data_IF_775895399268
#
_entry.id   IF_775895399268
#
_cell.length_a   1.000
_cell.length_b   1.000
_cell.length_c   1.000
_cell.angle_alpha   90.00
_cell.angle_beta   90.00
_cell.angle_gamma   90.00
#
_symmetry.space_group_name_H-M   'P 1'
#
loop_
_entity.id
_entity.type
_entity.pdbx_description
1 polymer ?
#
# COMPACT_ATOMS: atom_id res chain seq x y z
N UNK A 1 13.06 19.73 5.21
CA UNK A 1 13.12 18.25 6.34
C UNK A 1 12.91 17.17 5.78
N UNK A 2 13.76 16.10 5.60
CA UNK A 2 13.90 15.12 5.03
C UNK A 2 13.05 14.13 5.45
N UNK A 3 12.30 12.98 5.45
CA UNK A 3 11.11 12.46 6.34
C UNK A 3 11.49 10.90 6.26
N UNK A 4 11.22 10.01 7.30
CA UNK A 4 11.29 8.79 6.79
C UNK A 4 9.85 7.98 6.59
N UNK A 5 9.62 7.34 5.33
CA UNK A 5 9.13 7.23 4.63
C UNK A 5 8.64 5.54 4.28
N UNK A 6 7.60 5.12 4.86
CA UNK A 6 7.55 3.62 4.33
C UNK A 6 6.37 3.33 3.45
N UNK A 7 6.95 2.33 2.24
CA UNK A 7 5.78 2.04 0.86
C UNK A 7 5.95 0.76 1.07
N UNK A 8 4.78 0.32 0.71
CA UNK A 8 4.25 -1.00 0.83
C UNK A 8 4.17 -1.40 -0.86
N UNK A 9 4.84 -2.51 -1.27
CA UNK A 9 4.20 -2.62 -2.70
C UNK A 9 5.67 -2.13 -3.77
N UNK A 10 6.91 -2.30 -3.25
CA UNK A 10 7.59 -1.28 -4.54
C UNK A 10 8.16 -2.15 -5.31
N UNK A 11 7.84 -3.36 -5.89
CA UNK A 11 8.53 -4.17 -6.93
C UNK A 11 8.23 -3.69 -8.20
N UNK A 12 7.43 -2.72 -8.40
CA UNK A 12 5.97 -2.24 -9.56
C UNK A 12 5.73 -1.31 -9.58
N UNK A 13 5.36 -0.92 -10.56
CA UNK A 13 3.89 0.15 -10.98
C UNK A 13 4.14 1.43 -10.24
N UNK A 14 2.90 1.79 -9.08
CA UNK A 14 2.81 3.09 -8.29
C UNK A 14 3.86 2.98 -7.21
N UNK A 15 4.16 1.95 -6.50
CA UNK A 15 4.62 1.57 -5.37
C UNK A 15 6.24 1.92 -6.19
N UNK A 16 6.48 1.30 -6.83
CA UNK A 16 8.45 1.67 -7.42
C UNK A 16 8.37 3.24 -7.55
N UNK A 17 7.34 3.76 -8.71
CA UNK A 17 7.67 5.25 -8.64
C UNK A 17 7.83 6.20 -7.69
N UNK A 18 6.43 6.03 -6.65
CA UNK A 18 6.59 6.76 -5.51
C UNK A 18 8.01 6.80 -4.63
N UNK A 19 8.55 5.29 -4.70
CA UNK A 19 9.99 4.70 -3.82
C UNK A 19 11.20 5.51 -4.23
N UNK A 20 11.20 5.97 -5.46
CA UNK A 20 11.88 6.52 -6.43
C UNK A 20 11.98 7.57 -6.55
N UNK A 21 10.36 8.18 -6.61
CA UNK A 21 10.37 9.57 -6.46
C UNK A 21 10.90 10.15 -4.94
N UNK A 22 10.68 9.78 -3.97
CA UNK A 22 10.84 10.24 -2.50
C UNK A 22 12.10 10.21 -2.47
N UNK A 23 12.75 9.31 -3.06
CA UNK A 23 14.17 9.14 -2.39
C UNK A 23 15.19 10.31 -3.36
N UNK A 24 14.62 10.38 -4.69
CA UNK A 24 15.27 11.61 -5.28
C UNK A 24 14.65 13.23 -4.95
N UNK A 25 14.22 13.06 -4.21
CA UNK A 25 13.52 14.43 -2.94
C UNK A 25 13.93 14.26 -1.98
N UNK A 26 15.15 13.54 -1.46
CA UNK A 26 16.05 13.81 -0.51
C UNK A 26 15.39 13.15 0.61
N UNK A 27 14.16 12.29 0.67
CA UNK A 27 13.83 11.78 1.67
C UNK A 27 14.26 10.40 2.24
N UNK A 28 14.65 9.64 3.25
CA UNK A 28 14.33 8.32 3.41
C UNK A 28 13.40 7.55 3.25
N UNK A 29 14.01 6.31 2.26
CA UNK A 29 12.83 5.16 1.80
C UNK A 29 13.00 4.39 2.42
N UNK A 30 12.17 3.22 2.99
CA UNK A 30 11.70 1.76 3.48
C UNK A 30 10.82 1.28 2.50
N UNK A 31 11.49 0.46 1.51
CA UNK A 31 10.74 -0.27 -0.03
C UNK A 31 10.66 -1.45 0.72
N UNK A 32 9.41 -1.88 0.46
CA UNK A 32 8.76 -3.04 1.21
C UNK A 32 8.32 -3.70 -0.02
N UNK A 33 8.51 -5.37 -0.58
CA UNK A 33 7.94 -5.88 -1.93
C UNK A 33 8.72 -7.15 -1.53
N UNK A 34 7.72 -8.52 -1.79
CA UNK A 34 8.54 -9.65 -2.09
C UNK A 34 9.98 -10.03 -3.63
N UNK A 35 9.92 -9.23 -3.91
CA UNK A 35 11.04 -8.83 -4.99
C UNK A 35 11.54 -7.22 -4.93
N UNK A 36 12.73 -6.90 -5.00
CA UNK A 36 13.11 -6.17 -4.43
C UNK A 36 14.34 -5.48 -6.53
N UNK A 37 13.68 -4.07 -6.88
CA UNK A 37 14.27 -4.24 -8.20
C UNK A 37 15.97 -3.54 -8.40
N UNK A 38 16.67 -3.91 -8.81
CA UNK A 38 18.06 -3.31 -8.64
C UNK A 38 18.02 -1.83 -8.49
N UNK A 39 17.24 -1.09 -9.32
CA UNK A 39 17.20 0.48 -9.13
C UNK A 39 16.90 0.33 -8.00
N UNK A 40 16.49 0.49 -7.22
CA UNK A 40 16.31 0.58 -5.72
C UNK A 40 16.78 0.49 -4.54
N UNK A 41 18.00 -1.00 -4.60
CA UNK A 41 18.56 -1.27 -4.25
C UNK A 41 20.15 -0.36 -4.37
N UNK A 42 20.33 0.42 -5.40
CA UNK A 42 21.82 1.19 -5.96
C UNK A 42 21.50 2.84 -5.33
N UNK A 43 19.74 2.62 -4.96
CA UNK A 43 19.52 4.20 -4.53
C UNK A 43 19.99 4.65 -3.30
N UNK A 44 20.90 5.47 -2.70
CA UNK A 44 21.25 5.30 -1.29
C UNK A 44 20.42 6.06 -0.79
N UNK A 45 19.16 6.47 -0.59
CA UNK A 45 18.09 7.18 0.19
C UNK A 45 16.95 5.66 0.43
N UNK A 46 17.09 4.72 -0.54
CA UNK A 46 16.31 3.82 -0.42
C UNK A 46 16.58 2.28 0.25
N UNK A 47 16.50 1.89 1.62
CA UNK A 47 16.31 0.72 2.00
C UNK A 47 15.36 -0.40 2.12
N UNK A 48 15.93 -1.78 1.41
CA UNK A 48 14.66 -2.80 0.35
C UNK A 48 14.60 -3.50 1.58
N UNK A 49 13.29 -3.46 1.94
CA UNK A 49 13.41 -4.83 3.05
C UNK A 49 12.05 -6.15 1.86
N UNK A 50 13.27 -7.37 1.74
CA UNK A 50 12.58 -8.41 0.83
C UNK A 50 11.75 -9.28 1.76
N UNK A 51 10.24 -8.95 2.18
CA UNK A 51 9.30 -9.86 3.03
C UNK A 51 8.05 -9.86 2.45
N UNK A 52 6.92 -10.87 2.92
CA UNK A 52 5.73 -11.26 2.24
C UNK A 52 5.21 -10.33 3.66
N UNK A 53 4.05 -8.98 3.39
CA UNK A 53 3.49 -8.55 4.15
C UNK A 53 2.01 -9.26 4.78
N UNK A 54 1.78 -10.03 4.49
CA UNK A 54 0.43 -10.90 4.68
C UNK A 54 1.00 -11.95 5.76
N UNK A 55 2.64 -12.24 5.85
CA UNK A 55 3.09 -13.03 7.01
C UNK A 55 3.67 -11.98 8.09
N UNK A 56 2.91 -12.01 9.37
CA UNK A 56 2.92 -11.10 10.79
C UNK A 56 4.70 -11.40 10.87
N UNK A 57 5.01 -12.74 10.63
CA UNK A 57 6.69 -12.95 11.39
C UNK A 57 7.43 -12.26 10.59
N UNK A 58 7.37 -11.81 8.94
CA UNK A 58 8.22 -10.98 8.46
C UNK A 58 8.29 -10.00 8.51
N UNK A 59 6.87 -9.52 9.12
CA UNK A 59 6.73 -8.03 9.87
C UNK A 59 7.47 -7.37 10.71
N UNK A 60 7.96 -8.15 11.58
CA UNK A 60 8.79 -8.24 12.74
C UNK A 60 9.89 -7.41 12.59
N UNK A 61 10.45 -7.82 10.75
CA UNK A 61 11.43 -7.07 10.41
C UNK A 61 11.49 -5.58 10.29
N UNK A 62 10.08 -5.15 9.92
CA UNK A 62 9.84 -3.50 10.04
C UNK A 62 10.18 -2.99 11.19
N UNK A 63 9.42 -3.39 12.20
CA UNK A 63 9.55 -2.53 13.60
C UNK A 63 11.10 -2.69 13.98
N UNK A 64 11.88 -4.13 13.99
CA UNK A 64 13.18 -3.69 13.60
C UNK A 64 14.24 -2.95 13.41
N UNK A 65 13.80 -2.93 12.14
CA UNK A 65 14.01 -1.82 11.15
C UNK A 65 14.20 -0.60 11.58
N UNK A 66 12.83 -0.40 12.10
CA UNK A 66 12.59 1.12 12.66
C UNK A 66 13.30 1.70 14.04
N UNK A 67 13.03 0.95 14.96
CA UNK A 67 13.85 0.56 16.09
C UNK A 67 15.08 0.84 16.16
N UNK A 68 16.17 0.17 15.22
CA UNK A 68 17.43 0.29 15.23
C UNK A 68 18.13 1.48 14.25
N UNK A 69 17.10 1.98 13.64
CA UNK A 69 17.73 2.76 12.74
C UNK A 69 16.83 4.21 12.54
N UNK A 70 15.88 4.14 12.53
CA UNK A 70 14.97 5.70 12.17
C UNK A 70 14.32 6.38 13.64
N UNK A 71 13.62 5.23 14.51
CA UNK A 71 12.97 6.11 15.38
C UNK A 71 11.88 6.84 15.17
N UNK A 72 11.82 6.93 14.39
CA UNK A 72 10.57 7.83 13.52
C UNK A 72 9.75 7.29 12.47
N UNK A 73 8.99 7.17 12.64
CA UNK A 73 7.79 7.11 10.88
C UNK A 73 7.12 8.51 10.75
N UNK A 74 7.79 9.01 9.83
CA UNK A 74 6.89 10.51 9.14
C UNK A 74 5.48 10.18 8.19
N UNK A 75 5.78 9.27 7.44
CA UNK A 75 4.80 8.84 6.46
C UNK A 75 4.64 7.06 6.14
N UNK A 76 3.37 6.71 5.99
CA UNK A 76 3.21 4.97 5.79
C UNK A 76 2.51 4.93 4.49
N UNK A 77 3.05 4.24 3.54
CA UNK A 77 2.01 3.89 2.45
C UNK A 77 1.26 2.94 2.01
N UNK A 78 0.85 2.13 2.23
CA UNK A 78 0.03 1.15 2.18
C UNK A 78 -0.25 1.39 0.49
N UNK A 79 0.75 0.81 -0.17
CA UNK A 79 0.53 0.49 -1.65
C UNK A 79 0.44 -0.60 -1.99
N UNK A 80 0.98 -1.66 -1.82
CA UNK A 80 0.81 -3.66 -1.84
C UNK A 80 -0.94 -3.57 -1.91
N UNK A 81 -1.05 -4.71 -3.15
CA UNK A 81 -2.24 -5.07 -3.13
C UNK A 81 -2.11 -6.23 -4.27
N UNK A 82 -3.15 -6.72 -3.69
CA UNK A 82 -3.41 -8.53 -4.44
C UNK A 82 -4.56 -8.27 -5.29
N UNK A 83 -4.77 -8.51 -6.51
CA UNK A 83 -6.49 -8.38 -7.00
C UNK A 83 -6.47 -10.12 -7.79
N UNK A 84 -7.64 -10.38 -7.77
CA UNK A 84 -8.58 -11.54 -8.12
C UNK A 84 -9.35 -10.95 -9.19
N UNK A 85 -9.24 -11.87 -10.25
CA UNK A 85 -10.47 -11.16 -11.39
C UNK A 85 -11.18 -12.81 -11.84
N UNK A 86 -12.14 -12.89 -10.93
CA UNK A 86 -12.88 -14.38 -11.03
C UNK A 86 -14.19 -14.42 -10.90
N UNK A 87 -15.12 -15.06 -11.67
CA UNK A 87 -16.36 -15.19 -11.34
C UNK A 87 -16.90 -15.34 -9.61
N UNK A 88 -17.51 -14.77 -9.26
CA UNK A 88 -18.00 -15.27 -7.98
C UNK A 88 -18.57 -17.03 -7.12
N UNK A 89 -19.09 -17.19 -7.76
CA UNK A 89 -19.48 -18.65 -7.32
C UNK A 89 -18.22 -19.34 -7.46
N UNK A 90 -16.88 -18.96 -8.14
CA UNK A 90 -15.62 -20.18 -8.67
C UNK A 90 -14.50 -19.62 -7.71
N UNK A 91 -14.89 -18.40 -7.01
CA UNK A 91 -13.86 -18.29 -5.97
C UNK A 91 -13.60 -19.34 -4.86
N UNK A 92 -12.92 -19.50 -4.36
CA UNK A 92 -12.46 -20.56 -3.20
C UNK A 92 -12.56 -19.69 -2.22
N UNK A 93 -12.83 -20.15 -0.33
CA UNK A 93 -12.70 -19.56 0.48
C UNK A 93 -10.95 -19.14 0.46
N UNK A 94 -10.43 -20.11 -0.07
CA UNK A 94 -8.63 -19.97 -0.01
C UNK A 94 -8.08 -18.86 -0.26
N UNK A 95 -8.95 -18.27 -1.68
CA UNK A 95 -8.32 -17.32 -2.88
C UNK A 95 -8.91 -15.99 -2.07
N UNK A 96 -10.57 -15.92 -1.93
CA UNK A 96 -10.84 -14.86 -0.92
C UNK A 96 -10.22 -14.55 0.54
N UNK A 97 -9.67 -15.29 1.11
CA UNK A 97 -8.94 -15.31 2.51
C UNK A 97 -7.31 -14.85 1.89
N UNK A 98 -7.03 -14.78 1.05
CA UNK A 98 -5.16 -14.64 0.21
C UNK A 98 -6.05 -13.18 -0.16
N UNK A 99 -6.40 -12.82 -0.55
CA UNK A 99 -7.15 -11.16 -1.31
C UNK A 99 -7.49 -10.60 0.25
N UNK A 100 -8.33 -10.70 1.19
CA UNK A 100 -7.99 -10.01 2.65
C UNK A 100 -6.56 -9.63 3.36
N UNK A 101 -6.12 -11.13 3.16
CA UNK A 101 -4.77 -11.32 4.62
C UNK A 101 -3.77 -10.12 3.50
N UNK A 102 -3.58 -9.78 2.28
CA UNK A 102 -3.30 -8.84 1.65
C UNK A 102 -3.23 -7.58 1.94
N UNK A 103 -4.30 -7.22 1.33
CA UNK A 103 -5.05 -6.16 1.38
C UNK A 103 -6.10 -5.20 2.47
N UNK A 104 -6.14 -6.11 3.49
CA UNK A 104 -6.58 -5.60 4.85
C UNK A 104 -5.89 -6.22 5.75
N UNK A 105 -5.35 -6.99 6.24
CA UNK A 105 -4.99 -7.58 7.27
C UNK A 105 -3.41 -7.38 7.56
N UNK A 106 -2.67 -7.40 6.66
CA UNK A 106 -1.37 -6.74 6.37
C UNK A 106 -1.22 -5.22 6.59
N UNK A 107 -2.40 -4.00 6.18
CA UNK A 107 -2.46 -3.01 6.24
C UNK A 107 -3.05 -2.83 7.93
N UNK A 108 -3.39 -3.57 8.57
CA UNK A 108 -4.00 -3.21 9.34
C UNK A 108 -3.30 -3.84 10.33
N UNK A 109 -2.04 -4.78 10.61
CA UNK A 109 -0.52 -5.37 11.58
C UNK A 109 0.37 -4.34 11.07
N UNK A 110 0.63 -4.06 10.06
CA UNK A 110 2.02 -3.21 9.61
C UNK A 110 1.39 -1.21 10.16
N UNK A 111 -0.11 -0.76 10.06
CA UNK A 111 -0.34 0.40 10.87
C UNK A 111 0.10 0.47 12.13
N UNK A 112 -0.12 -1.31 12.84
CA UNK A 112 -0.38 -1.15 14.66
C UNK A 112 1.32 -1.18 14.64
N UNK A 113 2.19 -1.58 14.08
CA UNK A 113 3.79 -1.53 14.14
C UNK A 113 4.08 -0.38 13.98
N UNK A 114 3.52 0.81 13.07
CA UNK A 114 4.37 1.85 12.53
C UNK A 114 3.84 3.04 13.74
N UNK A 115 2.45 3.16 14.29
CA UNK A 115 2.02 3.71 15.32
C UNK A 115 2.80 4.50 16.64
N UNK A 116 3.11 3.37 16.96
CA UNK A 116 4.32 3.82 18.07
C UNK A 116 5.74 4.43 17.48
N UNK A 117 5.79 4.88 16.21
CA UNK A 117 7.25 5.67 16.30
C UNK A 117 6.28 6.88 15.08
N UNK A 118 5.03 7.04 15.51
CA UNK A 118 4.80 8.22 14.70
C UNK A 118 4.23 9.14 15.76
N UNK A 119 4.34 10.85 15.42
CA UNK A 119 3.81 11.46 16.17
C UNK A 119 3.31 12.56 15.69
N UNK A 120 2.80 13.58 15.93
CA UNK A 120 2.09 14.83 15.33
C UNK A 120 2.36 15.24 14.29
N UNK A 121 1.78 15.16 13.47
CA UNK A 121 1.79 15.35 11.78
C UNK A 121 2.73 14.42 10.72
N UNK A 122 2.65 12.93 11.59
CA UNK A 122 2.69 12.04 10.63
C UNK A 122 1.67 11.74 9.90
N UNK A 123 1.73 10.43 8.95
CA UNK A 123 0.44 10.64 7.71
C UNK A 123 0.51 8.78 7.46
N UNK A 124 -0.43 8.67 7.20
CA UNK A 124 -1.01 6.99 7.02
C UNK A 124 -1.61 7.08 5.76
N UNK A 125 -1.43 6.90 4.68
CA UNK A 125 -1.62 6.77 2.85
C UNK A 125 -2.38 5.33 2.95
N UNK A 126 -3.51 5.36 2.27
CA UNK A 126 -3.94 3.61 2.01
C UNK A 126 -4.29 3.87 0.22
N UNK A 127 -3.91 2.96 -0.59
CA UNK A 127 -4.29 2.83 -1.90
C UNK A 127 -5.53 2.26 -1.66
N UNK A 128 -6.53 2.61 -2.26
CA UNK A 128 -7.51 1.83 -2.06
C UNK A 128 -8.18 1.52 -3.88
N UNK A 129 -9.57 1.27 -4.20
CA UNK A 129 -9.92 1.41 -5.36
C UNK A 129 -11.31 2.24 -5.43
N UNK A 130 -11.62 3.21 -6.63
CA UNK A 130 -12.73 3.24 -6.88
C UNK A 130 -14.07 2.14 -6.60
N UNK A 131 -13.50 1.01 -7.00
CA UNK A 131 -14.52 -0.06 -6.74
C UNK A 131 -14.44 -0.59 -5.41
N UNK A 132 -14.18 -0.02 -4.41
CA UNK A 132 -14.43 -0.53 -2.77
C UNK A 132 -15.41 0.92 -2.30
N UNK A 133 -15.55 2.30 -3.01
CA UNK A 133 -16.50 3.02 -2.44
C UNK A 133 -17.85 2.76 -3.06
N UNK A 134 -18.56 2.80 -1.58
CA UNK A 134 -20.16 2.88 -1.69
C UNK A 134 -21.28 3.45 -2.61
N UNK A 135 -21.81 2.66 -3.66
CA UNK A 135 -22.50 3.44 -4.70
C UNK A 135 -21.81 3.50 -5.94
N UNK A 136 -20.47 3.39 -6.01
CA UNK A 136 -19.55 3.72 -7.14
C UNK A 136 -20.03 2.10 -8.30
N UNK A 137 -19.57 2.36 -9.73
CA UNK A 137 -19.75 1.61 -10.39
C UNK A 137 -18.75 -0.12 -10.02
N UNK A 138 -19.55 -0.69 -10.08
CA UNK A 138 -19.19 -2.54 -9.78
C UNK A 138 -18.68 -2.99 -10.81
N UNK A 139 -17.59 -4.03 -11.12
CA UNK A 139 -16.85 -5.03 -12.40
C UNK A 139 -17.42 -5.88 -11.69
N UNK A 140 -18.04 -6.55 -12.70
CA UNK A 140 -17.80 -8.31 -12.51
C UNK A 140 -16.80 -8.94 -12.51
N UNK A 141 -16.70 -10.22 -11.46
CA UNK A 141 -15.16 -10.72 -10.82
C UNK A 141 -14.46 -9.91 -10.22
N UNK A 142 -14.78 -8.95 -9.29
CA UNK A 142 -13.92 -8.39 -8.70
C UNK A 142 -14.17 -8.66 -7.36
N UNK A 143 -15.48 -9.45 -7.00
CA UNK A 143 -16.03 -9.77 -5.67
C UNK A 143 -15.12 -9.33 -4.72
N UNK A 144 -13.89 -9.75 -4.37
CA UNK A 144 -12.86 -10.56 -3.17
C UNK A 144 -11.99 -9.09 -3.42
N UNK A 145 -11.56 -8.18 -4.65
CA UNK A 145 -10.62 -7.15 -4.43
C UNK A 145 -11.65 -6.04 -3.94
N UNK A 146 -12.45 -6.27 -4.94
CA UNK A 146 -13.38 -4.44 -4.59
C UNK A 146 -14.22 -4.67 -2.87
N UNK A 147 -14.38 -5.74 -2.55
CA UNK A 147 -14.65 -5.64 -1.16
C UNK A 147 -13.40 -5.04 -0.09
N UNK A 148 -12.43 -5.94 0.04
CA UNK A 148 -11.38 -5.66 0.44
C UNK A 148 -10.98 -4.37 0.33
N UNK A 149 -11.28 -3.61 -1.09
CA UNK A 149 -10.51 -2.18 -0.97
C UNK A 149 -11.35 -1.36 -0.18
N UNK A 150 -13.17 -1.54 0.11
CA UNK A 150 -14.02 -1.02 0.67
C UNK A 150 -13.82 -1.07 1.95
N UNK A 151 -13.31 -2.53 2.55
CA UNK A 151 -12.87 -2.86 3.74
C UNK A 151 -11.34 -1.66 4.42
N UNK A 152 -10.84 -1.73 3.39
CA UNK A 152 -9.75 -0.55 4.18
C UNK A 152 -9.96 1.05 3.63
N UNK A 153 -11.04 1.16 3.59
CA UNK A 153 -11.95 2.28 3.74
C UNK A 153 -12.42 2.86 5.11
N UNK A 154 -12.94 1.82 5.17
CA UNK A 154 -13.81 2.45 6.74
C UNK A 154 -12.81 2.37 7.53
N UNK A 155 -12.07 0.74 7.59
CA UNK A 155 -10.85 1.02 8.21
C UNK A 155 -10.31 2.35 8.88
N UNK A 156 -9.45 3.42 7.73
CA UNK A 156 -8.52 4.02 7.81
C UNK A 156 -9.43 5.44 8.39
N UNK A 157 -10.74 5.23 7.76
CA UNK A 157 -12.10 6.35 8.14
C UNK A 157 -12.05 6.55 9.78
N UNK A 158 -12.22 4.59 10.47
CA UNK A 158 -12.01 4.62 11.85
C UNK A 158 -10.86 5.12 12.62
N UNK A 159 -9.67 4.59 12.12
CA UNK A 159 -8.48 5.17 12.61
C UNK A 159 -8.18 6.82 12.46
N UNK A 160 -8.51 7.35 11.29
CA UNK A 160 -8.34 8.71 11.43
C UNK A 160 -8.98 9.45 12.80
N UNK A 161 -10.48 8.47 13.22
CA UNK A 161 -11.06 8.90 13.95
C UNK A 161 -10.70 8.49 15.69
N UNK A 162 -9.68 7.60 15.35
CA UNK A 162 -9.08 7.19 16.78
C UNK A 162 -7.93 8.04 17.46
N UNK A 163 -6.84 8.12 16.42
CA UNK A 163 -5.97 8.81 16.38
C UNK A 163 -5.71 10.37 16.24
N UNK A 164 -6.99 11.13 15.76
CA UNK A 164 -7.41 12.52 15.41
C UNK A 164 -6.58 13.47 16.61
N UNK A 165 -6.17 13.41 18.05
CA UNK A 165 -6.20 13.89 19.31
C UNK A 165 -4.28 13.82 18.97
N UNK A 166 -4.23 12.19 18.68
CA UNK A 166 -2.38 12.41 18.50
C UNK A 166 -1.78 13.17 17.22
N UNK A 167 -3.07 13.51 16.26
CA UNK A 167 -2.29 14.60 15.33
C UNK A 167 -1.68 13.38 14.22
N UNK A 168 -1.96 12.71 13.92
CA UNK A 168 -1.71 11.57 13.17
C UNK A 168 -2.88 11.49 11.77
N UNK A 169 -2.40 11.73 10.75
CA UNK A 169 -3.20 12.07 9.71
C UNK A 169 -3.43 10.43 9.06
N UNK A 170 -4.92 9.82 8.67
CA UNK A 170 -4.98 9.19 7.53
C UNK A 170 -5.75 9.11 6.49
N UNK A 171 -5.65 8.85 5.53
CA UNK A 171 -6.00 9.22 3.93
C UNK A 171 -6.46 7.63 3.40
N UNK A 172 -7.33 7.91 2.74
CA UNK A 172 -7.51 6.85 1.48
C UNK A 172 -7.69 7.58 0.40
N UNK A 173 -6.24 6.74 -0.39
CA UNK A 173 -6.66 7.16 -1.99
C UNK A 173 -7.83 6.58 -2.82
N UNK A 174 -8.66 6.09 -3.31
CA UNK A 174 -9.63 5.21 -4.15
C UNK A 174 -8.82 5.56 -5.34
N UNK A 175 -8.45 5.24 -6.50
CA UNK A 175 -8.01 5.30 -7.70
C UNK A 175 -8.69 4.27 -8.51
N UNK A 176 -8.64 5.46 -9.83
CA UNK A 176 -9.47 4.61 -10.75
C UNK A 176 -8.32 3.46 -11.57
N UNK A 177 -8.58 3.36 -12.94
CA UNK A 177 -7.75 2.14 -13.47
C UNK A 177 -6.30 3.41 -13.83
N UNK A 178 -4.93 2.44 -13.29
CA UNK A 178 -3.93 3.35 -13.70
C UNK A 178 -3.31 1.79 -14.59
N UNK A 179 -2.48 2.26 -15.57
CA UNK A 179 -1.50 1.18 -16.52
C UNK A 179 -0.87 0.84 -15.69
N UNK A 180 -0.58 -0.44 -15.21
CA UNK A 180 0.25 -0.94 -14.16
C UNK A 180 0.36 -2.81 -14.72
N UNK A 181 1.40 -3.17 -14.50
CA UNK A 181 1.56 -4.48 -14.80
C UNK A 181 -0.19 -5.87 -14.01
N UNK A 182 -0.22 -5.12 -12.76
CA UNK A 182 -1.70 -5.58 -12.17
C UNK A 182 -2.73 -5.52 -12.73
N UNK A 183 -3.16 -4.45 -13.97
CA UNK A 183 -4.01 -4.15 -14.41
C UNK A 183 -4.21 -4.96 -15.64
N UNK A 184 -2.81 -5.32 -16.55
CA UNK A 184 -2.92 -6.03 -17.15
C UNK A 184 -3.22 -7.33 -16.92
N UNK A 185 -2.44 -7.75 -16.34
CA UNK A 185 -2.71 -9.28 -15.39
C UNK A 185 -4.25 -9.60 -15.42
N UNK A 186 -5.20 -8.45 -14.85
CA UNK A 186 -6.37 -8.61 -14.56
C UNK A 186 -7.45 -8.14 -15.78
N UNK A 187 -6.99 -7.59 -17.17
CA UNK A 187 -7.67 -6.79 -17.92
C UNK A 187 -7.09 -7.29 -19.15
N UNK A 188 -6.30 -7.87 -19.52
CA UNK A 188 -5.54 -7.64 -20.86
C UNK A 188 -5.92 -7.15 -21.95
N UNK A 189 -4.81 -6.50 -22.80
CA UNK A 189 -5.52 -5.64 -23.61
C UNK A 189 -6.32 -3.79 -23.10
N UNK A 190 -6.66 -3.85 -21.40
CA UNK A 190 -6.97 -2.67 -21.43
C UNK A 190 -5.99 -1.88 -20.95
N UNK A 191 -6.54 -0.18 -21.91
CA UNK A 191 -5.13 0.77 -21.25
C UNK A 191 -6.11 1.87 -20.57
N UNK A 192 -5.24 2.16 -19.61
CA UNK A 192 -5.81 2.77 -18.63
C UNK A 192 -5.48 4.28 -19.04
N UNK A 193 -6.30 5.41 -18.84
CA UNK A 193 -5.30 7.23 -19.12
C UNK A 193 -3.75 7.94 -18.86
N UNK A 194 -3.54 6.91 -17.58
CA UNK A 194 -2.83 7.02 -16.66
C UNK A 194 -1.42 6.23 -16.39
N UNK A 195 -0.27 6.47 -16.57
CA UNK A 195 0.44 5.34 -15.94
C UNK A 195 1.05 5.52 -14.32
N UNK A 196 1.72 4.51 -14.47
CA UNK A 196 2.44 4.93 -12.72
C UNK A 196 2.92 5.75 -12.34
N UNK A 197 3.82 6.25 -13.49
CA UNK A 197 4.34 7.36 -12.84
C UNK A 197 3.44 8.53 -12.68
N UNK A 198 2.83 8.81 -13.77
CA UNK A 198 1.79 10.03 -13.80
C UNK A 198 0.94 9.79 -12.10
N UNK A 199 0.39 8.93 -11.79
CA UNK A 199 -0.21 8.58 -10.82
C UNK A 199 0.49 8.65 -9.44
N UNK A 200 1.85 8.60 -9.36
CA UNK A 200 2.68 8.64 -8.44
C UNK A 200 3.02 10.11 -8.29
N UNK A 201 2.75 10.80 -8.98
CA UNK A 201 2.97 12.40 -9.09
C UNK A 201 1.85 13.14 -8.34
N UNK A 202 0.65 12.05 -8.29
CA UNK A 202 -0.70 13.03 -7.69
C UNK A 202 -0.70 12.31 -6.52
N UNK A 203 -0.11 11.47 -5.97
CA UNK A 203 0.25 10.72 -4.77
C UNK A 203 1.28 11.43 -3.53
#
# INVERSE_FOLDING_TARGET
MSKNIIITGTSRGIGYELALQFANSGHQVLAISRKTPKELIENPNITCLSIDISNPEELLQVENFINKTWKKVDVLIHNAGSLLHKPFTQISSEEFQNIYKVNVFAVAELTKICIPFMEKGSHVVTISSMGGIQGSMKFAGLAAYSSSKGAVITLSELLAEEYKEQGIAFNVLALGAVNTEMLQEAFPGYEAPLSAKEMADYI
#
